data_IF_097158910549
#
_entry.id   IF_097158910549
#
_cell.length_a   1.000
_cell.length_b   1.000
_cell.length_c   1.000
_cell.angle_alpha   90.00
_cell.angle_beta   90.00
_cell.angle_gamma   90.00
#
_symmetry.space_group_name_H-M   'P 1'
#
loop_
_entity.id
_entity.type
_entity.pdbx_description
1 polymer ?
#
# COMPACT_ATOMS: atom_id res chain seq x y z
N UNK A 1 5.48 1.05 -19.85
CA UNK A 1 5.99 -0.02 -18.99
C UNK A 1 5.39 -0.49 -18.46
N UNK A 2 3.93 -0.58 -17.38
CA UNK A 2 3.04 -1.36 -17.78
C UNK A 2 2.25 -1.80 -18.15
N UNK A 3 2.27 -1.37 -19.52
CA UNK A 3 0.94 -1.81 -20.77
C UNK A 3 0.28 -3.08 -20.22
N UNK A 4 -1.03 -3.48 -20.47
CA UNK A 4 -2.04 -4.52 -20.10
C UNK A 4 -2.19 -5.28 -18.96
N UNK A 5 -0.65 -4.47 -17.48
CA UNK A 5 -1.04 -4.98 -16.43
C UNK A 5 -1.95 -4.71 -15.66
N UNK A 6 -2.31 -5.19 -14.98
CA UNK A 6 -3.27 -5.34 -13.78
C UNK A 6 -3.00 -4.94 -12.67
N UNK A 7 -3.28 -3.54 -11.98
CA UNK A 7 -2.77 -3.02 -10.59
C UNK A 7 -3.93 -2.87 -9.46
N UNK A 8 -3.92 -3.73 -8.76
CA UNK A 8 -4.94 -3.45 -7.27
C UNK A 8 -3.91 -3.17 -6.14
N UNK A 9 -4.58 -1.45 -6.02
CA UNK A 9 -3.92 -0.41 -4.88
C UNK A 9 -5.01 -0.34 -3.96
N UNK A 10 -4.26 -0.61 -2.57
CA UNK A 10 -5.36 -0.73 -1.45
C UNK A 10 -4.94 0.83 -1.13
N UNK A 11 -5.93 1.20 0.03
CA UNK A 11 -6.39 2.27 0.70
C UNK A 11 -5.87 3.78 -0.39
N UNK A 12 -6.17 3.39 -1.71
CA UNK A 12 -5.49 4.84 -2.73
C UNK A 12 -6.18 5.73 -2.93
N UNK A 13 -7.46 6.34 -2.19
CA UNK A 13 -8.01 7.19 -2.28
C UNK A 13 -6.96 8.80 -1.46
N UNK A 14 -6.05 8.22 -1.25
CA UNK A 14 -4.93 9.51 -0.65
C UNK A 14 -3.24 9.61 -0.64
N UNK A 15 -2.88 9.99 -0.45
CA UNK A 15 -1.56 9.56 0.08
C UNK A 15 -0.30 9.49 -1.41
N UNK A 16 0.44 8.39 -0.64
CA UNK A 16 1.18 7.02 -1.34
C UNK A 16 0.28 6.29 -2.66
N UNK A 17 -0.72 6.02 -1.78
CA UNK A 17 -1.74 4.57 -2.18
C UNK A 17 -1.79 6.05 -3.86
N UNK A 18 -3.10 6.97 -3.48
CA UNK A 18 -3.10 7.60 -4.73
C UNK A 18 -1.97 7.67 -5.74
N UNK A 19 -1.03 8.31 -5.07
CA UNK A 19 -0.18 8.37 -6.60
C UNK A 19 0.77 6.93 -7.07
N UNK A 20 0.97 6.14 -6.44
CA UNK A 20 1.04 4.80 -7.11
C UNK A 20 -0.08 4.36 -7.97
N UNK A 21 -1.44 4.67 -7.91
CA UNK A 21 -2.27 4.45 -8.56
C UNK A 21 -2.22 5.35 -9.96
N UNK A 22 -2.03 6.71 -9.82
CA UNK A 22 -1.80 7.69 -10.76
C UNK A 22 -0.63 7.32 -11.71
N UNK A 23 0.78 6.83 -11.35
CA UNK A 23 1.81 7.13 -11.57
C UNK A 23 1.64 4.82 -12.38
N UNK A 24 1.38 4.48 -11.64
CA UNK A 24 0.61 3.20 -12.33
C UNK A 24 -0.16 2.91 -13.90
N UNK A 25 -1.28 3.99 -13.53
CA UNK A 25 -1.88 4.24 -14.17
C UNK A 25 -1.39 4.86 -16.07
N UNK A 26 -0.84 5.81 -15.58
CA UNK A 26 0.50 6.79 -16.34
C UNK A 26 1.14 5.89 -17.03
N UNK A 27 1.64 4.74 -16.57
CA UNK A 27 2.26 3.87 -17.06
C UNK A 27 1.72 2.78 -18.34
N UNK A 28 0.28 2.59 -18.18
CA UNK A 28 -0.35 2.11 -18.87
C UNK A 28 -1.02 0.66 -18.28
N UNK A 29 -0.98 1.06 -16.89
CA UNK A 29 -1.64 -0.38 -16.49
C UNK A 29 -3.31 -0.14 -16.17
N UNK A 30 -3.89 -0.60 -16.29
CA UNK A 30 -5.33 -0.72 -15.22
C UNK A 30 -5.67 -0.82 -13.97
N UNK A 31 -6.06 0.00 -13.27
CA UNK A 31 -5.85 0.16 -12.25
C UNK A 31 -7.46 0.19 -11.22
N UNK A 32 -7.11 -1.17 -10.07
CA UNK A 32 -8.65 -1.12 -9.14
C UNK A 32 -7.84 -0.03 -7.58
N UNK A 33 -9.03 0.80 -7.42
CA UNK A 33 -8.74 2.12 -6.72
C UNK A 33 -9.44 1.79 -5.31
N UNK A 34 -8.69 0.53 -4.77
CA UNK A 34 -9.37 0.25 -3.50
C UNK A 34 -9.48 1.48 -2.50
N UNK A 35 -11.14 1.47 -1.33
CA UNK A 35 -11.13 2.63 -0.68
C UNK A 35 -11.87 2.05 0.42
N UNK A 36 -12.01 2.75 1.60
CA UNK A 36 -13.28 1.97 2.94
C UNK A 36 -14.08 3.57 3.21
N UNK A 37 -13.38 4.10 3.32
CA UNK A 37 -13.94 5.55 4.30
C UNK A 37 -14.32 6.15 3.07
N UNK A 38 -13.39 6.94 2.60
CA UNK A 38 -14.14 8.17 1.42
C UNK A 38 -14.16 7.55 -0.30
N UNK A 39 -15.44 7.10 -0.32
CA UNK A 39 -15.60 7.17 -1.66
C UNK A 39 -15.38 8.13 -2.82
N UNK A 40 -15.78 9.43 -2.73
CA UNK A 40 -15.81 10.88 -3.38
C UNK A 40 -14.36 10.97 -3.52
N UNK A 41 -13.18 10.51 -3.30
CA UNK A 41 -11.87 10.85 -2.47
C UNK A 41 -11.04 9.36 -4.20
N UNK A 42 -12.05 8.50 -4.15
CA UNK A 42 -11.71 7.23 -4.95
C UNK A 42 -12.29 7.80 -6.39
N UNK A 43 -13.05 8.04 -6.42
CA UNK A 43 -13.86 8.19 -7.26
C UNK A 43 -13.27 9.24 -8.03
N UNK A 44 -12.42 10.99 -7.45
CA UNK A 44 -12.20 11.94 -8.03
C UNK A 44 -10.62 11.08 -8.75
N UNK A 45 -9.82 10.25 -7.84
CA UNK A 45 -9.11 9.34 -8.31
C UNK A 45 -9.14 8.93 -10.00
N UNK A 46 -10.47 8.02 -9.76
CA UNK A 46 -10.75 7.26 -11.06
C UNK A 46 -11.28 8.20 -12.29
N UNK A 47 -11.50 9.50 -11.99
CA UNK A 47 -11.42 10.82 -12.82
C UNK A 47 -10.44 11.10 -13.64
N UNK A 48 -9.58 11.38 -12.78
CA UNK A 48 -8.31 11.66 -12.84
C UNK A 48 -7.73 11.36 -14.20
N UNK A 49 -7.56 9.98 -13.61
CA UNK A 49 -6.77 8.72 -14.15
C UNK A 49 -7.30 8.44 -15.60
N UNK A 50 -8.92 8.74 -15.74
CA UNK A 50 -9.28 8.47 -17.31
C UNK A 50 -9.39 9.63 -17.92
N UNK A 51 -9.58 11.23 -17.34
CA UNK A 51 -9.10 12.17 -17.89
C UNK A 51 -7.17 12.32 -18.76
N UNK A 52 -6.45 11.61 -17.82
CA UNK A 52 -5.00 11.96 -18.30
C UNK A 52 -4.88 10.33 -19.51
N UNK A 53 -6.13 9.70 -20.33
CA UNK A 53 -6.63 8.73 -21.05
C UNK A 53 -5.99 7.02 -20.53
N UNK A 54 -5.74 7.16 -19.17
CA UNK A 54 -5.66 5.97 -17.90
C UNK A 54 -6.76 5.14 -18.03
N UNK A 55 -6.78 3.58 -17.96
CA UNK A 55 -7.76 3.12 -17.26
C UNK A 55 -8.15 2.79 -15.75
N UNK A 56 -9.18 3.09 -15.03
CA UNK A 56 -9.55 2.74 -13.89
C UNK A 56 -10.85 2.54 -12.99
N UNK A 57 -11.11 1.79 -11.82
CA UNK A 57 -12.05 1.78 -11.37
C UNK A 57 -11.93 1.98 -9.79
N UNK A 58 -13.24 2.38 -9.30
CA UNK A 58 -12.83 2.18 -7.68
C UNK A 58 -13.81 0.96 -6.97
N UNK A 59 -13.12 0.20 -5.55
CA UNK A 59 -14.18 -0.77 -5.31
C UNK A 59 -14.26 -0.52 -4.15
N UNK A 60 -15.07 -0.16 -2.60
CA UNK A 60 -15.28 0.02 -1.59
C UNK A 60 -14.89 -1.73 -0.88
N UNK A 61 -13.67 -1.89 0.00
CA UNK A 61 -13.86 -2.81 0.45
C UNK A 61 -12.65 -2.09 1.69
N UNK A 62 -13.42 -2.86 2.88
CA UNK A 62 -12.34 -2.83 4.35
C UNK A 62 -11.25 -3.89 4.30
N UNK A 63 -9.89 -3.98 4.06
CA UNK A 63 -9.05 -5.10 3.97
C UNK A 63 -8.70 -5.89 5.42
N UNK A 64 -9.55 -5.38 6.45
CA UNK A 64 -9.12 -6.33 7.47
C UNK A 64 -10.37 -7.21 7.45
N UNK A 65 -11.49 -6.91 6.67
CA UNK A 65 -12.28 -8.10 6.30
C UNK A 65 -11.91 -8.99 5.67
N UNK A 66 -12.19 -10.38 6.02
CA UNK A 66 -11.46 -11.44 5.16
C UNK A 66 -12.24 -11.58 3.94
N UNK A 67 -13.67 -11.40 3.67
CA UNK A 67 -14.63 -11.85 2.58
C UNK A 67 -14.77 -10.33 1.58
N UNK A 68 -14.06 -8.81 2.60
CA UNK A 68 -14.28 -7.91 1.61
C UNK A 68 -13.05 -7.91 0.74
N UNK A 69 -12.08 -8.52 1.39
CA UNK A 69 -10.68 -8.43 0.67
C UNK A 69 -10.73 -9.64 -0.42
N UNK A 70 -11.36 -10.78 -0.26
CA UNK A 70 -11.58 -11.87 -1.37
C UNK A 70 -12.66 -11.09 -2.35
N UNK A 71 -13.94 -10.34 -1.86
CA UNK A 71 -14.54 -9.64 -3.17
C UNK A 71 -13.83 -8.47 -3.85
N UNK A 72 -12.89 -8.07 -3.25
CA UNK A 72 -11.97 -6.97 -3.82
C UNK A 72 -11.18 -7.64 -5.20
N UNK A 73 -10.35 -9.05 -4.79
CA UNK A 73 -9.43 -9.26 -5.76
C UNK A 73 -10.58 -10.23 -6.77
N UNK A 74 -11.54 -10.60 -6.59
CA UNK A 74 -12.90 -11.48 -7.33
C UNK A 74 -13.47 -10.06 -8.48
N UNK A 75 -13.33 -9.02 -8.09
CA UNK A 75 -13.94 -7.40 -8.35
C UNK A 75 -12.85 -7.48 -9.72
N UNK A 76 -11.82 -7.11 -9.46
CA UNK A 76 -10.63 -6.97 -10.10
C UNK A 76 -10.61 -7.89 -11.18
N UNK A 77 -10.28 -9.48 -11.22
CA UNK A 77 -10.67 -10.33 -12.33
C UNK A 77 -11.64 -10.35 -12.89
N UNK A 78 -12.93 -9.93 -12.26
CA UNK A 78 -13.97 -10.30 -13.15
C UNK A 78 -14.54 -9.24 -14.39
N UNK A 79 -13.57 -7.81 -13.32
CA UNK A 79 -13.20 -6.43 -14.68
C UNK A 79 -12.11 -6.42 -15.79
N UNK A 80 -10.98 -7.30 -15.44
CA UNK A 80 -10.05 -6.94 -15.69
C UNK A 80 -9.28 -8.43 -16.80
N UNK A 81 -9.64 -9.46 -15.98
CA UNK A 81 -9.83 -10.92 -16.36
C UNK A 81 -8.23 -11.11 -15.52
N UNK A 82 -7.70 -10.79 -14.94
CA UNK A 82 -6.28 -11.08 -14.12
C UNK A 82 -5.92 -10.11 -13.30
N UNK A 83 -4.88 -10.09 -12.44
CA UNK A 83 -4.02 -9.13 -11.21
C UNK A 83 -2.90 -9.42 -11.80
N UNK A 84 -2.17 -8.36 -11.78
CA UNK A 84 -0.38 -8.79 -12.23
C UNK A 84 -0.20 -8.10 -10.58
N UNK A 85 -0.18 -7.20 -10.49
CA UNK A 85 0.31 -6.31 -9.63
C UNK A 85 -0.84 -6.24 -7.87
N UNK A 86 0.21 -6.61 -6.99
CA UNK A 86 -0.84 -5.85 -5.40
C UNK A 86 0.07 -4.85 -4.65
N UNK A 87 -0.72 -3.65 -4.46
CA UNK A 87 -0.10 -3.09 -3.65
C UNK A 87 -0.68 -3.03 -2.41
N UNK A 88 -0.20 -3.55 -1.03
CA UNK A 88 -0.73 -3.09 0.28
C UNK A 88 -0.43 -2.12 0.69
N UNK A 89 -0.94 -1.07 0.76
CA UNK A 89 -0.70 0.15 1.07
C UNK A 89 -1.95 0.98 2.22
N UNK A 90 -2.60 0.03 2.10
CA UNK A 90 -4.17 0.23 3.36
C UNK A 90 -3.19 0.52 4.47
N UNK A 91 -3.60 1.11 5.67
CA UNK A 91 -3.18 1.24 7.15
C UNK A 91 -3.76 2.77 7.32
N UNK A 92 -3.14 2.43 8.78
CA UNK A 92 -3.39 3.75 10.03
C UNK A 92 -2.99 3.77 11.03
N UNK A 93 -2.52 4.57 12.03
CA UNK A 93 -2.27 5.20 12.99
C UNK A 93 -3.24 5.05 14.15
N UNK A 94 -2.81 4.66 15.13
CA UNK A 94 -3.26 4.89 16.85
C UNK A 94 -2.23 5.00 17.43
N UNK A 95 -1.44 6.50 17.49
CA UNK A 95 -0.21 6.96 18.46
C UNK A 95 -0.78 7.31 20.01
N UNK A 96 -0.09 6.44 20.47
CA UNK A 96 -0.53 6.40 22.43
C UNK A 96 0.92 5.97 22.60
N UNK A 97 1.58 6.32 23.83
CA UNK A 97 2.66 6.27 24.85
C UNK A 97 2.13 4.58 24.95
N UNK A 98 2.87 3.45 25.54
CA UNK A 98 1.89 2.30 25.98
C UNK A 98 0.64 2.24 27.01
N UNK A 99 1.20 2.84 28.00
CA UNK A 99 0.83 3.34 29.51
C UNK A 99 -0.78 3.79 29.11
N UNK A 100 -0.89 4.74 27.96
CA UNK A 100 -2.08 5.37 27.61
C UNK A 100 -2.78 4.38 25.88
N UNK A 101 -2.09 3.85 25.76
CA UNK A 101 -2.67 2.84 24.50
C UNK A 101 -4.14 1.92 24.86
N UNK A 102 -5.29 1.94 24.08
CA UNK A 102 -5.82 1.08 24.21
C UNK A 102 -5.82 0.05 24.19
N UNK A 103 -6.37 -1.43 24.24
CA UNK A 103 -6.66 -2.96 23.24
C UNK A 103 -6.27 -2.56 22.08
N UNK A 104 -8.16 -1.41 21.84
CA UNK A 104 -8.66 -1.59 20.39
C UNK A 104 -8.01 -0.20 19.98
N UNK A 105 -7.29 0.12 20.25
CA UNK A 105 -6.16 0.95 19.31
C UNK A 105 -4.92 0.20 18.76
N UNK A 106 -4.38 -0.72 19.48
CA UNK A 106 -3.80 -1.64 18.85
C UNK A 106 -4.49 -2.95 17.58
N UNK A 107 -5.58 -3.09 18.29
CA UNK A 107 -5.93 -3.84 17.29
C UNK A 107 -6.39 -3.65 16.11
N UNK A 108 -7.01 -2.57 15.65
CA UNK A 108 -7.32 -1.64 14.72
C UNK A 108 -6.01 -1.67 13.75
N UNK A 109 -5.29 -1.25 14.55
CA UNK A 109 -3.64 -1.05 13.64
C UNK A 109 -3.03 -2.79 13.16
N UNK A 110 -3.37 -3.48 14.32
CA UNK A 110 -2.86 -5.00 13.53
C UNK A 110 -3.59 -5.21 12.47
N UNK A 111 -5.06 -4.90 12.70
CA UNK A 111 -6.04 -5.46 11.62
C UNK A 111 -6.12 -5.01 10.12
N UNK A 112 -5.66 -3.57 10.12
CA UNK A 112 -5.53 -3.03 8.68
C UNK A 112 -4.16 -3.31 8.86
N UNK A 113 -3.44 -2.88 9.09
CA UNK A 113 -2.25 -2.91 8.46
C UNK A 113 -1.54 -4.37 8.05
N UNK A 114 -1.48 -4.74 9.21
CA UNK A 114 -0.85 -6.56 8.79
C UNK A 114 -2.03 -7.36 8.39
N UNK A 115 -3.03 -7.98 9.13
CA UNK A 115 -3.77 -8.73 8.37
C UNK A 115 -4.79 -8.17 7.36
N UNK A 116 -4.87 -7.01 6.98
CA UNK A 116 -5.55 -6.55 6.12
C UNK A 116 -4.26 -6.91 4.83
N UNK A 117 -3.15 -6.85 4.78
CA UNK A 117 -1.77 -6.88 4.14
C UNK A 117 -1.92 -8.77 3.72
N UNK A 118 -2.28 -9.40 4.75
CA UNK A 118 -2.19 -10.47 4.42
C UNK A 118 -3.83 -11.26 4.02
N UNK A 119 -4.82 -11.02 4.27
CA UNK A 119 -5.93 -10.83 3.58
C UNK A 119 -5.59 -10.99 2.01
N UNK A 120 -5.57 -9.81 1.68
CA UNK A 120 -5.07 -9.47 -0.13
C UNK A 120 -4.38 -10.11 -0.37
N UNK A 121 -3.18 -10.71 -0.19
CA UNK A 121 -2.21 -11.79 -0.35
C UNK A 121 -2.14 -13.23 -0.54
N UNK A 122 -3.81 -13.28 0.31
CA UNK A 122 -4.04 -14.76 0.53
C UNK A 122 -5.06 -14.94 -0.92
N UNK A 123 -5.71 -13.80 -1.05
CA UNK A 123 -7.21 -13.95 -2.09
C UNK A 123 -6.48 -13.91 -3.17
N UNK A 124 -5.61 -13.02 -3.49
CA UNK A 124 -4.79 -12.73 -5.19
C UNK A 124 -3.82 -13.87 -5.14
N UNK A 125 -3.11 -14.79 -3.99
CA UNK A 125 -2.18 -15.66 -4.25
C UNK A 125 -2.68 -17.29 -5.10
N UNK A 126 -3.70 -17.50 -5.62
CA UNK A 126 -4.11 -18.77 -6.61
C UNK A 126 -4.15 -18.09 -7.83
N UNK A 127 -4.47 -16.47 -8.00
CA UNK A 127 -4.52 -16.21 -8.95
C UNK A 127 -2.92 -16.10 -9.94
N UNK A 128 -2.59 -15.53 -8.96
CA UNK A 128 -0.96 -15.21 -8.92
C UNK A 128 -0.07 -16.43 -9.77
N UNK A 129 -0.36 -17.40 -8.78
CA UNK A 129 -0.07 -18.67 -9.19
C UNK A 129 -0.61 -19.21 -10.54
N UNK A 130 -1.35 -19.54 -11.20
CA UNK A 130 -2.36 -19.56 -11.86
C UNK A 130 -1.66 -19.12 -13.43
N UNK A 131 -1.22 -17.59 -13.21
CA UNK A 131 -0.46 -16.70 -14.05
C UNK A 131 0.66 -17.26 -14.22
N UNK A 132 0.89 -17.67 -13.51
CA UNK A 132 2.70 -17.57 -13.52
C UNK A 132 3.64 -15.98 -13.78
N UNK A 133 3.13 -15.29 -12.98
CA UNK A 133 3.03 -14.03 -12.40
C UNK A 133 2.43 -13.47 -11.21
N UNK A 134 3.46 -12.09 -11.13
CA UNK A 134 2.91 -11.60 -9.79
C UNK A 134 3.94 -10.87 -9.66
N UNK A 135 3.39 -9.17 -8.89
CA UNK A 135 4.33 -8.37 -8.27
C UNK A 135 3.32 -8.07 -7.48
N UNK A 136 4.16 -8.06 -6.16
CA UNK A 136 3.39 -7.40 -4.75
C UNK A 136 4.25 -6.66 -4.01
N UNK A 137 3.45 -5.66 -3.87
CA UNK A 137 4.20 -4.73 -3.27
C UNK A 137 3.77 -4.16 -1.49
N UNK A 138 4.51 -4.09 -0.74
CA UNK A 138 3.86 -4.27 0.83
C UNK A 138 4.33 -2.85 1.39
N UNK A 139 3.85 -1.78 1.73
CA UNK A 139 4.03 -0.54 2.27
C UNK A 139 4.45 -0.85 3.84
N UNK A 140 5.68 -0.79 4.36
CA UNK A 140 6.01 -1.50 5.62
C UNK A 140 6.22 0.35 6.08
N UNK A 141 7.21 1.14 7.19
CA UNK A 141 7.77 2.41 7.54
C UNK A 141 9.32 2.10 7.59
N UNK A 142 9.67 3.09 8.25
CA UNK A 142 11.05 3.15 8.55
C UNK A 142 10.93 3.05 10.06
N UNK A 143 9.68 2.82 10.49
CA UNK A 143 9.20 3.08 12.09
C UNK A 143 9.27 1.41 12.37
N UNK A 144 8.79 0.61 11.43
CA UNK A 144 8.63 -1.04 11.53
C UNK A 144 10.37 -1.84 11.47
N UNK A 145 11.32 -0.92 11.17
CA UNK A 145 12.61 -1.31 10.88
C UNK A 145 13.13 -1.07 12.52
N UNK A 146 13.09 0.49 12.56
CA UNK A 146 13.85 1.15 13.83
C UNK A 146 12.55 0.81 15.00
N UNK A 147 11.72 1.24 15.35
CA UNK A 147 10.47 1.70 16.49
C UNK A 147 10.38 3.23 16.52
N UNK A 148 9.31 3.66 16.86
CA UNK A 148 9.20 4.99 17.58
C UNK A 148 8.44 4.86 18.70
N UNK A 149 8.62 5.74 19.91
CA UNK A 149 8.07 6.17 20.72
C UNK A 149 6.67 6.22 20.51
N UNK A 150 5.43 6.10 21.51
CA UNK A 150 3.98 5.92 20.87
C UNK A 150 3.32 4.96 19.81
N UNK A 151 4.46 4.42 19.01
CA UNK A 151 3.82 3.76 18.02
C UNK A 151 3.78 2.51 17.95
N UNK A 152 4.04 1.87 19.05
CA UNK A 152 3.77 0.17 19.28
C UNK A 152 3.41 -0.88 18.78
N UNK A 153 1.87 -0.53 18.38
CA UNK A 153 1.30 -1.03 17.30
C UNK A 153 1.59 -1.16 16.01
N UNK A 154 2.11 0.30 15.75
CA UNK A 154 2.14 0.85 14.18
C UNK A 154 3.56 0.19 14.12
N UNK A 155 4.66 0.49 14.72
CA UNK A 155 6.08 -0.63 14.54
C UNK A 155 5.53 -2.09 14.65
N UNK A 156 4.94 -2.91 15.77
CA UNK A 156 4.62 -4.03 15.48
C UNK A 156 4.57 -4.00 14.12
N UNK A 157 3.13 -3.74 13.57
CA UNK A 157 2.18 -4.22 12.53
C UNK A 157 2.85 -4.28 10.94
N UNK A 158 4.21 -2.94 11.04
CA UNK A 158 5.07 -2.86 9.89
C UNK A 158 6.78 -3.25 10.13
N UNK A 159 6.64 -3.94 11.01
CA UNK A 159 7.87 -5.01 10.89
C UNK A 159 7.30 -6.36 10.74
N UNK A 160 5.75 -6.86 11.17
CA UNK A 160 5.43 -7.94 11.03
C UNK A 160 4.74 -7.63 9.01
N UNK A 161 4.74 -6.63 8.58
CA UNK A 161 4.87 -6.54 6.80
C UNK A 161 5.72 -7.11 6.16
N UNK A 162 7.12 -6.82 7.08
CA UNK A 162 8.44 -7.01 6.80
C UNK A 162 8.65 -8.84 6.37
N UNK A 163 7.94 -9.25 7.64
CA UNK A 163 7.97 -10.91 8.00
C UNK A 163 7.20 -11.62 6.80
N UNK A 164 5.63 -11.17 6.40
CA UNK A 164 5.36 -11.80 5.33
C UNK A 164 5.44 -10.97 4.39
N UNK A 165 6.47 -10.57 3.77
CA UNK A 165 6.73 -9.87 2.67
C UNK A 165 8.01 -11.33 2.10
N UNK A 166 8.97 -11.63 3.37
CA UNK A 166 10.44 -12.23 3.11
C UNK A 166 9.48 -13.60 3.08
N UNK A 167 8.60 -14.19 3.76
CA UNK A 167 7.99 -15.51 4.05
C UNK A 167 7.14 -15.69 2.27
N UNK A 168 6.70 -15.01 1.85
CA UNK A 168 5.93 -15.07 0.58
C UNK A 168 6.79 -14.89 -0.67
N UNK A 169 8.04 -14.03 -0.37
CA UNK A 169 8.94 -14.18 -1.53
C UNK A 169 9.66 -15.40 -1.98
N UNK A 170 9.99 -16.07 -0.77
CA UNK A 170 10.33 -18.02 -0.49
C UNK A 170 9.43 -18.60 -1.17
N UNK A 171 7.98 -17.88 -0.77
CA UNK A 171 6.92 -19.32 -1.48
C UNK A 171 6.80 -19.39 -2.48
N UNK A 172 6.50 -17.99 -3.13
CA UNK A 172 6.06 -17.20 -4.66
C UNK A 172 7.15 -17.38 -5.70
N UNK A 173 8.35 -17.14 -5.23
CA UNK A 173 9.51 -16.96 -6.12
C UNK A 173 9.77 -17.79 -7.34
N UNK A 174 9.97 -19.15 -6.93
CA UNK A 174 10.01 -20.42 -8.03
C UNK A 174 8.55 -20.00 -9.18
N UNK A 175 7.61 -19.51 -8.69
CA UNK A 175 6.66 -18.72 -9.91
C UNK A 175 6.53 -17.97 -10.42
N UNK A 176 7.63 -17.44 -10.54
CA UNK A 176 7.50 -16.53 -11.20
C UNK A 176 7.29 -14.79 -10.34
N UNK A 177 6.44 -14.81 -9.16
CA UNK A 177 6.04 -13.96 -8.58
C UNK A 177 7.02 -13.22 -7.22
N UNK A 178 7.22 -11.83 -7.50
CA UNK A 178 8.30 -11.51 -6.35
C UNK A 178 7.07 -10.18 -5.64
N UNK A 179 7.73 -10.63 -4.30
CA UNK A 179 6.92 -9.54 -3.25
C UNK A 179 8.14 -9.20 -2.69
N UNK A 180 8.42 -7.65 -2.43
CA UNK A 180 8.95 -6.42 -1.77
C UNK A 180 8.07 -5.69 -1.07
N UNK A 181 9.15 -5.22 -0.01
CA UNK A 181 8.35 -4.28 1.02
C UNK A 181 9.44 -3.10 0.47
N UNK A 182 8.53 -1.46 0.59
CA UNK A 182 9.13 -0.52 0.23
C UNK A 182 8.84 0.04 2.40
N UNK A 183 9.63 0.72 2.60
CA UNK A 183 9.78 0.80 4.24
C UNK A 183 10.22 3.08 4.16
N UNK A 184 8.78 3.62 4.04
CA UNK A 184 9.08 4.53 3.53
C UNK A 184 9.56 5.49 5.01
N UNK A 185 10.15 6.49 5.01
CA UNK A 185 11.05 7.67 6.16
C UNK A 185 9.52 8.90 6.08
N UNK A 186 10.09 9.22 6.38
CA UNK A 186 8.98 11.19 6.34
C UNK A 186 8.77 11.41 4.77
N UNK A 187 7.43 11.42 4.53
CA UNK A 187 6.95 11.66 3.16
C UNK A 187 5.67 12.71 3.32
N UNK A 188 5.78 13.60 2.63
CA UNK A 188 5.09 14.58 2.60
C UNK A 188 3.62 14.37 1.89
N UNK A 189 2.79 14.51 2.85
CA UNK A 189 1.15 14.12 2.92
C UNK A 189 0.09 15.04 3.44
N UNK A 190 -1.46 14.94 3.41
CA UNK A 190 -2.04 15.53 4.25
C UNK A 190 -1.82 15.50 5.59
N UNK A 191 -0.87 14.67 5.90
CA UNK A 191 -1.20 14.21 7.31
C UNK A 191 0.48 14.73 7.99
N UNK A 192 1.71 15.05 7.17
CA UNK A 192 2.27 15.76 7.66
C UNK A 192 2.21 17.12 7.27
N UNK A 193 1.57 17.67 6.34
CA UNK A 193 1.34 18.63 6.43
C UNK A 193 0.57 19.42 7.48
N UNK A 194 -0.26 18.58 8.28
CA UNK A 194 -1.47 18.89 9.42
C UNK A 194 -0.14 19.38 10.59
N UNK A 195 0.98 18.88 10.36
CA UNK A 195 2.18 19.27 11.69
C UNK A 195 2.64 20.58 11.95
N UNK A 196 2.86 20.88 12.77
CA UNK A 196 3.26 22.20 13.49
C UNK A 196 4.67 22.36 13.04
N UNK A 197 5.18 23.58 13.00
CA UNK A 197 6.60 24.03 12.28
C UNK A 197 7.43 23.19 13.10
N UNK A 198 7.61 23.36 14.65
CA UNK A 198 8.52 23.04 15.87
C UNK A 198 8.49 21.83 15.38
N UNK A 199 7.43 20.36 15.02
CA UNK A 199 7.57 19.22 14.80
C UNK A 199 8.39 18.54 13.42
N UNK A 200 7.74 19.72 11.97
CA UNK A 200 8.38 19.75 11.34
C UNK A 200 10.19 19.71 11.16
N UNK A 201 10.45 20.92 11.97
CA UNK A 201 12.00 20.51 12.06
C UNK A 201 12.52 19.75 12.60
N UNK A 202 11.91 19.59 13.82
CA UNK A 202 12.41 17.78 14.44
C UNK A 202 12.67 16.34 13.56
N UNK A 203 11.82 16.35 13.08
CA UNK A 203 11.40 15.67 11.40
C UNK A 203 12.82 15.83 10.94
N UNK A 204 13.22 16.99 10.18
CA UNK A 204 14.37 17.49 9.42
C UNK A 204 15.45 16.73 10.14
N UNK A 205 15.69 17.05 11.39
CA UNK A 205 16.95 16.79 12.24
C UNK A 205 16.99 14.99 12.33
N UNK A 206 16.38 14.06 12.02
CA UNK A 206 16.70 12.96 11.49
C UNK A 206 16.79 12.82 10.03
N UNK A 207 16.32 13.64 9.18
CA UNK A 207 17.21 13.62 8.36
C UNK A 207 18.22 13.89 7.54
N UNK A 208 18.72 12.66 6.89
CA UNK A 208 19.88 13.23 6.51
C UNK A 208 20.49 14.45 5.89
N UNK A 209 19.34 14.24 4.46
CA UNK A 209 18.79 15.00 3.43
C UNK A 209 18.46 16.08 3.66
N UNK A 210 18.25 16.53 4.76
CA UNK A 210 17.18 17.44 5.25
C UNK A 210 15.88 17.97 4.07
N UNK A 211 15.40 17.32 3.89
CA UNK A 211 14.31 17.29 3.25
C UNK A 211 12.84 15.98 3.41
N UNK A 212 12.08 16.63 3.45
CA UNK A 212 10.71 15.05 3.01
C UNK A 212 10.73 14.56 2.04
N UNK A 213 10.76 13.06 2.06
CA UNK A 213 10.13 12.75 0.53
C UNK A 213 8.86 13.20 0.05
N UNK A 214 8.60 13.33 -1.36
CA UNK A 214 7.43 13.18 -2.09
C UNK A 214 6.82 11.81 -2.38
N UNK A 215 5.56 12.05 -2.26
CA UNK A 215 4.59 10.76 -2.63
C UNK A 215 5.08 10.42 -3.89
N UNK A 216 5.34 10.97 -4.94
CA UNK A 216 6.38 10.69 -6.41
C UNK A 216 7.76 9.71 -6.13
N UNK A 217 8.41 9.89 -5.15
CA UNK A 217 9.63 8.88 -4.79
C UNK A 217 9.50 7.76 -4.41
N UNK A 218 8.21 7.47 -3.59
CA UNK A 218 7.47 5.93 -3.20
C UNK A 218 6.99 5.87 -4.84
N UNK A 219 5.89 6.60 -4.97
CA UNK A 219 5.49 5.91 -6.65
C UNK A 219 6.13 5.44 -7.80
N UNK A 220 7.02 5.99 -7.84
CA UNK A 220 8.64 5.76 -8.95
C UNK A 220 9.03 4.62 -8.38
N UNK A 221 9.56 4.14 -6.89
CA UNK A 221 10.24 2.88 -6.33
C UNK A 221 9.33 2.34 -6.40
N UNK A 222 7.67 1.94 -6.38
CA UNK A 222 7.27 0.95 -6.34
C UNK A 222 6.77 0.48 -7.93
N UNK A 223 7.06 1.26 -8.61
CA UNK A 223 7.03 1.27 -10.04
C UNK A 223 8.17 0.44 -10.80
N UNK A 224 9.28 1.17 -10.32
CA UNK A 224 11.32 -0.48 -10.71
C UNK A 224 10.33 -1.12 -10.00
N UNK A 225 10.08 -1.71 -9.00
CA UNK A 225 10.19 -2.97 -8.24
C UNK A 225 8.93 -4.08 -9.32
N UNK A 226 8.31 -3.60 -9.94
CA UNK A 226 6.62 -4.22 -10.15
C UNK A 226 7.12 -4.19 -11.99
N UNK A 227 8.35 -3.81 -12.84
CA UNK A 227 8.75 -4.02 -13.62
C UNK A 227 9.76 -5.61 -13.97
N UNK A 228 9.20 -5.93 -14.89
CA UNK A 228 9.97 -7.39 -15.33
C UNK A 228 11.31 -7.50 -15.66
N UNK A 229 12.62 -5.97 -15.21
CA UNK A 229 13.47 -6.30 -15.05
C UNK A 229 14.29 -6.33 -13.59
N UNK A 230 13.10 -5.96 -13.02
CA UNK A 230 13.55 -5.50 -11.73
C UNK A 230 14.21 -6.80 -11.10
#
# INVERSE_FOLDING_TARGET
MLKDKVAVVTGAGRGIGREIAKTFAGYGAKVVVNFNGSEERANSLVEEIKAAGGEAVAFKANVADFAEAEALMKFAVATYGRIDILVNNAGITRDNLVLGMKESDFDDVININLKGTFNCIKHVYRTMMKQKYGRIINMSSVVGVEGNAGQVNYAASKAGVIGITKSIAKELGSRGITANAIAPGFIKTDMTDALSDKAKEAMLDHITVKRLGEVSDIAETAAFLVLDKA
#
